data_IF_786371531849
#
_entry.id   IF_786371531849
#
_cell.length_a   1.000
_cell.length_b   1.000
_cell.length_c   1.000
_cell.angle_alpha   90.00
_cell.angle_beta   90.00
_cell.angle_gamma   90.00
#
_symmetry.space_group_name_H-M   'P 1'
#
loop_
_entity.id
_entity.type
_entity.pdbx_description
1 polymer ?
#
# COMPACT_ATOMS: atom_id res chain seq x y z
N UNK A 1 8.97 -10.19 1.25
CA UNK A 1 10.08 -9.62 -0.38
C UNK A 1 11.34 -9.41 -0.28
N UNK A 2 12.13 -11.08 -0.38
CA UNK A 2 13.21 -10.79 0.87
C UNK A 2 14.25 -10.78 -0.19
N UNK A 3 14.12 -11.79 -1.79
CA UNK A 3 14.78 -12.44 -2.53
C UNK A 3 14.75 -11.45 -3.43
N UNK A 4 16.21 -11.39 -4.50
CA UNK A 4 16.75 -10.39 -5.69
C UNK A 4 16.21 -10.21 -6.69
N UNK A 5 16.02 -9.26 -7.39
CA UNK A 5 15.23 -9.16 -8.33
C UNK A 5 16.23 -9.73 -10.15
N UNK A 6 16.26 -10.98 -10.12
CA UNK A 6 16.77 -11.89 -11.08
C UNK A 6 16.22 -12.73 -11.43
N UNK A 7 16.81 -13.01 -12.51
CA UNK A 7 15.94 -14.44 -13.64
C UNK A 7 15.88 -15.84 -12.63
N UNK A 8 15.03 -16.49 -12.83
CA UNK A 8 14.74 -17.63 -12.25
C UNK A 8 15.74 -18.75 -12.11
N UNK A 9 16.00 -18.74 -13.23
CA UNK A 9 17.06 -19.94 -13.46
C UNK A 9 18.24 -19.28 -12.76
N UNK A 10 18.37 -18.18 -11.82
CA UNK A 10 19.95 -17.52 -10.70
C UNK A 10 19.59 -18.32 -9.74
N UNK A 11 18.24 -18.25 -9.46
CA UNK A 11 17.50 -18.09 -8.04
C UNK A 11 16.89 -19.36 -8.18
N UNK A 12 17.33 -20.24 -7.95
CA UNK A 12 16.48 -21.77 -7.57
C UNK A 12 15.55 -22.02 -5.89
N UNK A 13 14.55 -22.70 -5.63
CA UNK A 13 13.60 -23.33 -4.37
C UNK A 13 14.55 -23.20 -3.19
N UNK A 14 15.97 -24.01 -3.10
CA UNK A 14 16.54 -23.64 -2.04
C UNK A 14 17.24 -22.74 -1.80
N UNK A 15 17.72 -21.50 -2.29
CA UNK A 15 18.10 -20.03 -2.04
C UNK A 15 17.01 -19.18 -1.88
N UNK A 16 15.49 -19.35 -2.41
CA UNK A 16 14.68 -18.34 -1.73
C UNK A 16 14.41 -18.75 -0.32
N UNK A 17 14.85 -20.25 0.05
CA UNK A 17 14.34 -20.73 1.41
C UNK A 17 15.44 -20.30 2.17
N UNK A 18 16.66 -20.27 2.12
CA UNK A 18 18.02 -19.64 2.54
C UNK A 18 17.64 -18.27 2.96
N UNK A 19 17.08 -17.78 1.75
CA UNK A 19 17.11 -16.13 2.46
C UNK A 19 15.99 -15.91 3.01
N UNK A 20 15.12 -16.40 2.95
CA UNK A 20 13.60 -16.06 4.03
C UNK A 20 13.89 -16.70 5.37
N UNK A 21 14.94 -17.51 5.74
CA UNK A 21 15.34 -18.29 6.65
C UNK A 21 16.58 -17.22 7.31
N UNK A 22 17.29 -16.40 6.51
CA UNK A 22 18.20 -15.22 7.09
C UNK A 22 17.87 -14.46 7.70
N UNK A 23 16.57 -13.84 6.82
CA UNK A 23 15.97 -12.75 6.95
C UNK A 23 15.28 -12.90 8.61
N UNK A 24 14.67 -14.06 8.67
CA UNK A 24 13.59 -14.67 9.70
C UNK A 24 14.82 -14.70 10.92
N UNK A 25 15.87 -15.06 11.14
CA UNK A 25 16.88 -15.39 11.71
C UNK A 25 16.76 -13.72 12.27
N UNK A 26 18.10 -12.91 11.44
CA UNK A 26 18.06 -11.70 12.04
C UNK A 26 17.19 -10.79 12.53
N UNK A 27 15.94 -10.71 12.32
CA UNK A 27 14.71 -10.41 12.77
C UNK A 27 14.49 -11.14 14.17
N UNK A 28 14.25 -12.50 14.25
CA UNK A 28 14.40 -12.96 15.98
C UNK A 28 15.48 -12.79 16.76
N UNK A 29 17.06 -12.57 16.27
CA UNK A 29 17.93 -11.96 17.09
C UNK A 29 17.75 -10.98 17.57
N UNK A 30 17.43 -9.99 16.34
CA UNK A 30 17.24 -8.30 16.96
C UNK A 30 16.03 -8.25 18.02
N UNK A 31 15.12 -8.92 17.64
CA UNK A 31 13.75 -8.54 18.31
C UNK A 31 13.13 -9.99 19.06
N UNK A 32 14.13 -10.60 19.85
CA UNK A 32 13.69 -11.89 20.63
C UNK A 32 12.65 -11.82 21.19
N UNK A 33 11.64 -11.22 21.67
CA UNK A 33 10.20 -11.44 22.83
C UNK A 33 9.26 -10.31 21.63
N UNK A 34 9.55 -10.39 20.42
CA UNK A 34 8.25 -9.31 19.25
C UNK A 34 7.58 -10.51 18.50
N UNK A 35 6.15 -10.40 18.37
CA UNK A 35 5.80 -11.21 18.21
C UNK A 35 5.67 -10.53 16.67
N UNK A 36 5.66 -10.98 15.65
CA UNK A 36 5.89 -10.70 14.52
C UNK A 36 4.80 -11.56 13.22
N UNK A 37 4.15 -10.49 12.81
CA UNK A 37 3.13 -11.06 11.81
C UNK A 37 3.71 -11.08 10.41
N UNK A 38 4.06 -12.28 10.09
CA UNK A 38 4.76 -12.15 8.33
C UNK A 38 3.83 -12.25 7.20
N UNK A 39 3.83 -11.91 5.92
CA UNK A 39 3.47 -12.76 4.82
C UNK A 39 4.26 -12.21 4.06
N UNK A 40 4.64 -13.35 2.84
CA UNK A 40 5.14 -13.57 1.43
C UNK A 40 4.84 -12.68 0.70
N UNK A 41 6.32 -12.28 -0.38
CA UNK A 41 5.83 -11.54 -1.15
C UNK A 41 5.89 -12.11 -2.08
N UNK A 42 5.69 -11.49 -3.58
CA UNK A 42 5.66 -12.25 -4.87
C UNK A 42 7.31 -13.08 -5.41
N UNK A 43 8.51 -12.08 -4.42
CA UNK A 43 9.58 -12.88 -4.35
C UNK A 43 9.90 -14.28 -4.08
N UNK A 44 8.92 -14.41 -2.79
CA UNK A 44 9.31 -15.78 -1.96
C UNK A 44 9.42 -17.14 -2.18
N UNK A 45 9.15 -17.08 -3.60
CA UNK A 45 8.65 -18.50 -4.34
C UNK A 45 10.17 -18.37 -5.30
N UNK A 46 9.70 -20.21 -5.99
CA UNK A 46 10.51 -20.65 -6.77
C UNK A 46 9.88 -21.08 -7.52
N UNK A 47 9.33 -20.64 -9.18
CA UNK A 47 9.16 -19.87 -9.74
C UNK A 47 8.89 -18.71 -8.99
N UNK A 48 9.30 -17.06 -9.14
CA UNK A 48 8.86 -15.91 -8.86
C UNK A 48 7.29 -15.86 -9.25
N UNK A 49 6.26 -15.08 -8.27
CA UNK A 49 5.03 -15.21 -8.80
C UNK A 49 4.10 -16.04 -8.54
N UNK A 50 4.34 -17.41 -9.02
CA UNK A 50 3.87 -18.59 -9.30
C UNK A 50 3.33 -19.39 -7.73
N UNK A 51 2.65 -18.19 -7.14
CA UNK A 51 1.98 -18.92 -5.33
C UNK A 51 0.66 -19.86 -6.43
N UNK A 52 0.67 -21.00 -5.56
CA UNK A 52 -0.19 -21.97 -5.51
C UNK A 52 -1.00 -21.35 -4.28
N UNK A 53 -2.67 -22.25 -4.54
CA UNK A 53 -3.78 -22.38 -3.87
C UNK A 53 -3.85 -23.35 -3.02
N UNK A 54 -2.65 -24.47 -2.52
CA UNK A 54 -2.85 -25.11 -2.09
C UNK A 54 -1.39 -25.27 -1.17
N UNK A 55 -1.42 -26.29 -0.61
CA UNK A 55 -0.24 -27.23 0.19
C UNK A 55 1.01 -26.84 -0.65
N UNK A 56 2.38 -26.48 -0.34
CA UNK A 56 3.74 -26.48 -1.09
C UNK A 56 4.52 -26.63 -0.10
N UNK A 57 6.03 -27.17 -0.42
CA UNK A 57 6.93 -27.18 0.04
C UNK A 57 7.86 -25.97 0.60
N UNK A 58 7.57 -24.58 -0.17
CA UNK A 58 7.74 -23.66 0.74
C UNK A 58 6.80 -23.22 1.44
N UNK A 59 5.79 -23.27 1.58
CA UNK A 59 4.66 -23.03 2.24
C UNK A 59 5.14 -23.42 3.87
N UNK A 60 5.55 -24.90 3.37
CA UNK A 60 5.82 -25.67 4.82
C UNK A 60 7.12 -25.48 5.36
N UNK A 61 7.77 -25.39 4.86
CA UNK A 61 9.31 -24.63 5.71
C UNK A 61 9.28 -23.39 5.94
N UNK A 62 8.70 -22.90 5.37
CA UNK A 62 8.09 -21.03 5.81
C UNK A 62 7.62 -21.38 7.40
N UNK A 63 6.52 -21.88 7.46
CA UNK A 63 5.66 -22.36 8.49
C UNK A 63 6.61 -22.81 9.59
N UNK A 64 7.50 -23.84 9.08
CA UNK A 64 8.45 -24.14 9.74
C UNK A 64 9.74 -22.86 10.95
N UNK A 65 10.17 -22.07 9.78
CA UNK A 65 10.44 -20.90 10.17
C UNK A 65 10.16 -19.81 10.94
N UNK A 66 8.68 -19.54 10.59
CA UNK A 66 7.78 -19.39 11.09
C UNK A 66 7.03 -19.46 12.43
N UNK A 67 7.21 -20.35 13.26
CA UNK A 67 6.08 -21.33 14.26
C UNK A 67 6.57 -20.52 15.41
N UNK A 68 7.54 -19.93 16.05
CA UNK A 68 7.75 -19.29 16.97
C UNK A 68 6.31 -18.00 17.01
N UNK A 69 6.29 -17.32 15.93
CA UNK A 69 5.09 -16.35 15.81
C UNK A 69 4.08 -16.91 15.25
N UNK A 70 3.53 -17.74 15.29
CA UNK A 70 2.16 -18.59 14.94
C UNK A 70 1.69 -19.06 16.16
N UNK A 71 0.53 -19.42 16.19
CA UNK A 71 -0.50 -20.46 16.50
C UNK A 71 -0.35 -22.28 15.67
N UNK A 72 -0.70 -23.74 16.30
CA UNK A 72 -0.96 -24.12 15.75
C UNK A 72 -1.97 -23.99 14.41
N UNK A 73 -2.93 -23.51 14.79
CA UNK A 73 -3.95 -23.15 13.68
C UNK A 73 -3.68 -22.56 12.40
N UNK A 74 -2.93 -21.16 12.68
CA UNK A 74 -2.00 -20.35 11.76
C UNK A 74 -0.70 -20.76 10.87
N UNK A 75 -0.21 -21.96 11.74
CA UNK A 75 0.77 -22.64 11.27
C UNK A 75 -0.03 -23.55 10.16
N UNK A 76 -1.18 -24.64 10.40
CA UNK A 76 -1.70 -25.21 9.85
C UNK A 76 -2.31 -24.56 8.42
N UNK A 77 -2.79 -23.59 8.55
CA UNK A 77 -3.83 -22.72 7.52
C UNK A 77 -2.41 -22.14 6.54
N UNK A 78 -1.63 -21.34 7.28
CA UNK A 78 -0.12 -21.25 6.31
C UNK A 78 0.20 -22.38 5.65
N UNK A 79 0.33 -23.54 6.08
CA UNK A 79 1.03 -24.55 5.35
C UNK A 79 0.05 -25.07 3.92
N UNK A 80 -1.50 -24.50 4.38
CA UNK A 80 -1.87 -24.97 3.32
C UNK A 80 -2.37 -24.06 2.36
N UNK A 81 -1.82 -22.68 2.21
CA UNK A 81 -2.19 -21.56 1.37
C UNK A 81 -1.32 -20.33 1.51
N UNK A 82 -0.63 -20.06 2.36
CA UNK A 82 0.11 -19.29 2.72
C UNK A 82 -0.41 -17.58 3.66
N UNK A 83 -1.88 -17.97 4.38
CA UNK A 83 -2.66 -17.00 4.83
C UNK A 83 -2.52 -17.64 6.15
N UNK A 84 -3.01 -16.72 7.04
CA UNK A 84 -3.55 -16.68 8.64
C UNK A 84 -4.07 -15.87 9.20
N UNK A 85 -4.88 -16.15 10.36
CA UNK A 85 -4.76 -14.60 11.69
C UNK A 85 -4.43 -15.17 12.65
N UNK A 86 -3.72 -14.22 13.14
CA UNK A 86 -3.35 -14.10 14.67
C UNK A 86 -4.29 -13.12 15.88
N UNK A 87 -4.53 -13.54 17.52
CA UNK A 87 -4.85 -12.43 18.07
C UNK A 87 -3.48 -11.41 18.65
N UNK A 88 -3.38 -10.23 18.54
CA UNK A 88 -2.79 -9.41 19.02
C UNK A 88 -2.38 -9.43 20.55
N UNK A 89 -1.11 -9.57 20.97
CA UNK A 89 -1.26 -9.83 22.67
C UNK A 89 -1.18 -8.94 23.53
N UNK A 90 -1.55 -9.25 24.93
CA UNK A 90 -1.81 -8.32 25.84
C UNK A 90 -3.28 -8.76 26.08
N UNK A 91 -3.06 -8.46 27.88
CA UNK A 91 -4.40 -8.80 28.59
C UNK A 91 -5.62 -7.85 28.16
N UNK A 92 -6.30 -8.52 27.87
CA UNK A 92 -8.00 -7.48 27.22
C UNK A 92 -7.79 -7.16 26.15
N UNK A 93 -6.71 -7.74 25.15
CA UNK A 93 -6.49 -6.70 23.48
C UNK A 93 -7.68 -7.52 23.04
N UNK A 94 -8.42 -6.85 22.29
CA UNK A 94 -9.84 -7.18 21.49
C UNK A 94 -9.38 -6.81 19.83
N UNK A 95 -7.80 -7.26 19.55
CA UNK A 95 -7.24 -6.99 18.19
C UNK A 95 -6.83 -8.84 17.34
N UNK A 96 -6.90 -7.83 16.18
CA UNK A 96 -6.43 -9.13 15.22
C UNK A 96 -6.12 -9.00 14.17
N UNK A 97 -4.73 -9.34 13.60
CA UNK A 97 -3.76 -9.64 12.60
C UNK A 97 -4.95 -10.56 11.88
N UNK A 98 -4.69 -10.01 10.46
CA UNK A 98 -5.42 -10.81 9.54
C UNK A 98 -4.34 -10.95 8.31
N UNK A 99 -3.45 -12.11 7.95
CA UNK A 99 -2.18 -12.25 7.14
C UNK A 99 -2.69 -12.69 5.91
N UNK A 100 -2.89 -12.11 4.85
CA UNK A 100 -3.09 -12.78 3.23
C UNK A 100 -2.39 -12.73 2.44
N UNK A 101 -2.49 -14.28 1.85
CA UNK A 101 -1.34 -14.71 0.50
C UNK A 101 -2.02 -13.59 -0.99
N UNK A 102 -1.77 -12.35 -0.96
CA UNK A 102 -2.51 -11.55 -1.68
C UNK A 102 -1.43 -11.87 -3.21
N UNK A 103 -0.03 -12.91 -3.42
CA UNK A 103 0.20 -13.31 -4.33
C UNK A 103 -0.90 -13.97 -5.14
N UNK A 104 -1.43 -14.83 -4.76
CA UNK A 104 -2.62 -15.08 -5.12
C UNK A 104 -3.33 -14.69 -6.15
N UNK A 105 -3.38 -13.42 -5.84
CA UNK A 105 -4.23 -12.63 -6.89
C UNK A 105 -3.78 -11.62 -7.88
N UNK A 106 -2.23 -11.75 -8.33
CA UNK A 106 -1.39 -11.67 -9.21
C UNK A 106 -1.70 -12.02 -10.70
N UNK A 107 -1.57 -10.78 -11.30
CA UNK A 107 -2.10 -10.62 -12.73
C UNK A 107 -0.92 -12.12 -13.51
N UNK A 108 0.13 -11.73 -12.85
CA UNK A 108 1.45 -12.86 -13.52
C UNK A 108 1.51 -14.36 -12.77
N UNK A 109 0.73 -14.80 -11.64
CA UNK A 109 0.49 -15.84 -11.55
C UNK A 109 -0.35 -16.44 -11.82
N UNK A 110 0.21 -17.50 -12.55
CA UNK A 110 -0.84 -18.48 -13.48
C UNK A 110 -0.99 -19.85 -12.86
N UNK A 111 -0.60 -20.09 -11.59
CA UNK A 111 -1.03 -21.17 -10.93
C UNK A 111 -2.71 -20.99 -10.36
N UNK A 112 -3.26 -19.49 -10.24
CA UNK A 112 -4.60 -19.28 -10.29
C UNK A 112 -5.34 -18.60 -11.26
N UNK A 113 -4.96 -18.70 -12.23
CA UNK A 113 -4.83 -17.84 -13.41
C UNK A 113 -7.06 -17.85 -13.51
N UNK A 114 -7.22 -19.21 -13.65
CA UNK A 114 -8.38 -20.37 -13.44
C UNK A 114 -9.54 -20.34 -12.27
N UNK A 115 -8.87 -20.09 -11.18
CA UNK A 115 -9.47 -19.98 -10.08
C UNK A 115 -10.43 -19.26 -9.15
N UNK A 116 -11.67 -19.25 -8.86
CA UNK A 116 -12.63 -18.09 -8.60
C UNK A 116 -12.22 -17.78 -7.33
N UNK A 117 -11.46 -18.70 -6.36
CA UNK A 117 -11.18 -18.19 -4.61
C UNK A 117 -10.22 -19.43 -4.47
N UNK A 118 -8.67 -18.70 -5.18
CA UNK A 118 -7.60 -19.18 -4.62
C UNK A 118 -7.42 -19.78 -3.28
N UNK A 119 -6.95 -21.09 -2.48
CA UNK A 119 -7.02 -21.70 -1.35
C UNK A 119 -8.33 -21.19 -0.52
N UNK A 120 -9.39 -20.87 -1.35
CA UNK A 120 -10.45 -20.32 -0.47
C UNK A 120 -10.03 -19.31 0.56
N UNK A 121 -9.40 -18.20 0.25
CA UNK A 121 -8.97 -17.24 1.05
C UNK A 121 -9.89 -16.56 1.08
N UNK A 122 -10.71 -16.09 0.19
CA UNK A 122 -11.76 -14.78 0.26
C UNK A 122 -12.87 -15.36 0.87
N UNK A 123 -13.35 -16.86 0.81
CA UNK A 123 -14.54 -17.29 1.99
C UNK A 123 -14.27 -17.39 3.30
N UNK A 124 -12.78 -17.46 3.59
CA UNK A 124 -11.80 -17.83 4.78
C UNK A 124 -11.70 -16.42 5.35
N UNK A 125 -11.66 -15.14 4.88
CA UNK A 125 -11.75 -14.06 5.05
C UNK A 125 -12.75 -13.48 5.54
N UNK A 126 -13.81 -13.83 4.80
CA UNK A 126 -15.25 -13.19 5.01
C UNK A 126 -15.92 -13.82 6.36
N UNK A 127 -15.30 -15.25 6.43
CA UNK A 127 -15.91 -15.68 7.74
C UNK A 127 -14.96 -15.47 9.36
N UNK A 128 -13.86 -15.27 9.13
CA UNK A 128 -12.84 -14.58 9.59
C UNK A 128 -13.40 -12.99 10.27
N UNK A 129 -13.92 -12.56 9.46
CA UNK A 129 -14.26 -10.75 9.47
C UNK A 129 -15.30 -10.70 9.92
N UNK A 130 -16.39 -11.58 9.86
CA UNK A 130 -17.44 -11.91 10.41
C UNK A 130 -17.71 -12.92 11.77
N UNK A 131 -16.50 -13.27 11.92
CA UNK A 131 -16.37 -13.58 13.61
C UNK A 131 -15.41 -12.79 14.30
N UNK A 132 -15.10 -11.77 13.81
CA UNK A 132 -14.28 -10.57 14.35
C UNK A 132 -15.42 -9.57 15.03
N UNK A 133 -16.60 -9.54 13.87
CA UNK A 133 -17.59 -8.65 14.22
C UNK A 133 -18.36 -9.51 14.89
N UNK A 134 -18.39 -10.22 15.67
CA UNK A 134 -18.98 -11.43 16.75
C UNK A 134 -18.96 -11.20 17.94
N UNK A 135 -17.11 -11.34 17.79
CA UNK A 135 -16.64 -11.49 19.00
C UNK A 135 -16.19 -9.91 19.49
N UNK A 136 -16.75 -8.54 18.67
CA UNK A 136 -16.05 -7.34 18.84
C UNK A 136 -15.14 -6.96 18.87
N UNK A 137 -13.59 -7.79 18.04
CA UNK A 137 -12.57 -7.51 17.76
C UNK A 137 -12.61 -6.36 16.61
N UNK A 138 -11.71 -5.98 16.61
CA UNK A 138 -11.26 -4.70 15.40
C UNK A 138 -9.86 -5.43 14.64
N UNK A 139 -9.63 -5.33 12.99
CA UNK A 139 -9.23 -5.89 12.42
C UNK A 139 -7.85 -5.05 11.81
N UNK A 140 -6.43 -5.52 12.01
CA UNK A 140 -5.61 -4.82 10.67
C UNK A 140 -5.78 -5.95 9.23
N UNK A 141 -5.49 -5.84 8.43
CA UNK A 141 -5.48 -6.89 7.24
C UNK A 141 -3.82 -6.39 6.84
N UNK A 142 -3.08 -7.62 6.51
CA UNK A 142 -1.61 -7.35 6.24
C UNK A 142 -1.78 -8.61 4.88
N UNK A 143 -1.13 -7.62 4.39
CA UNK A 143 -0.92 -8.41 2.70
C UNK A 143 0.48 -7.79 1.76
N UNK A 144 1.20 -8.67 0.49
CA UNK A 144 2.22 -8.12 0.27
C UNK A 144 1.74 -7.20 -1.18
N UNK A 145 1.15 -8.07 -2.34
CA UNK A 145 0.82 -6.83 -3.10
C UNK A 145 -0.52 -6.36 -2.79
N UNK A 146 -0.91 -4.70 -3.24
CA UNK A 146 -2.44 -4.62 -3.06
C UNK A 146 -2.65 -4.13 -3.97
N UNK A 147 -4.29 -4.41 -3.49
CA UNK A 147 -5.82 -3.76 -4.82
C UNK A 147 -5.26 -2.75 -5.50
N UNK A 148 -6.05 -2.37 -6.63
CA UNK A 148 -6.07 -1.11 -6.94
C UNK A 148 -4.87 -1.18 -8.11
N UNK A 149 -4.13 0.63 -8.28
CA UNK A 149 -3.28 0.83 -9.48
C UNK A 149 -1.85 1.32 -8.72
N UNK A 150 -0.79 1.23 -8.87
CA UNK A 150 0.41 1.55 -8.78
C UNK A 150 0.90 3.21 -9.07
N UNK A 151 0.85 4.01 -8.24
CA UNK A 151 1.11 5.23 -8.48
C UNK A 151 2.44 6.18 -9.46
N UNK A 152 3.06 5.23 -9.43
CA UNK A 152 4.25 5.44 -10.80
C UNK A 152 3.90 5.45 -12.32
N UNK A 153 2.89 4.67 -12.24
CA UNK A 153 2.65 4.36 -13.74
C UNK A 153 0.83 3.65 -14.28
N UNK A 154 0.61 5.05 -14.94
CA UNK A 154 -0.81 4.98 -15.30
C UNK A 154 -1.40 3.56 -15.95
N UNK A 155 -2.23 2.91 -15.37
CA UNK A 155 -3.09 2.06 -15.52
C UNK A 155 -2.57 0.75 -15.08
N UNK A 156 -1.33 0.52 -14.25
CA UNK A 156 -0.50 -0.62 -13.93
C UNK A 156 -1.25 -0.75 -12.37
N UNK A 157 -1.78 -2.28 -13.01
CA UNK A 157 -2.52 -3.10 -11.63
C UNK A 157 -1.91 -4.03 -11.43
N UNK A 158 -2.19 -4.73 -10.55
CA UNK A 158 -1.40 -6.25 -9.85
C UNK A 158 -2.43 -6.92 -10.05
N UNK A 159 -3.96 -6.94 -8.98
CA UNK A 159 -4.82 -7.90 -8.98
C UNK A 159 -5.31 -8.22 -10.42
N UNK A 160 -5.21 -9.30 -10.83
CA UNK A 160 -6.68 -9.80 -12.16
C UNK A 160 -7.99 -9.22 -11.28
N UNK A 161 -8.52 -8.49 -11.95
CA UNK A 161 -9.49 -7.23 -12.30
C UNK A 161 -10.92 -8.17 -11.01
N UNK A 162 -11.56 -9.56 -11.32
CA UNK A 162 -12.43 -10.21 -10.37
C UNK A 162 -11.62 -10.42 -9.11
N UNK A 163 -10.49 -10.53 -8.90
CA UNK A 163 -9.95 -10.31 -7.31
C UNK A 163 -10.18 -9.46 -6.84
N UNK A 164 -9.52 -8.12 -7.71
CA UNK A 164 -9.87 -6.99 -7.17
C UNK A 164 -11.27 -6.43 -6.77
N UNK A 165 -12.37 -6.15 -7.77
CA UNK A 165 -13.58 -6.44 -7.46
C UNK A 165 -14.04 -7.25 -5.88
N UNK A 166 -13.56 -8.34 -5.93
CA UNK A 166 -13.71 -9.39 -4.96
C UNK A 166 -13.32 -8.40 -3.54
N UNK A 167 -12.10 -8.07 -3.16
CA UNK A 167 -11.45 -7.71 -2.13
C UNK A 167 -11.93 -6.25 -1.87
N UNK A 168 -12.52 -5.63 -2.84
CA UNK A 168 -12.74 -4.37 -2.82
C UNK A 168 -14.64 -4.09 -1.75
N UNK A 169 -15.15 -5.28 -2.56
CA UNK A 169 -16.48 -5.70 -1.82
C UNK A 169 -16.58 -6.25 -0.12
N UNK A 170 -15.26 -6.81 -0.18
CA UNK A 170 -15.11 -7.09 1.27
C UNK A 170 -15.00 -6.24 2.37
N UNK A 171 -13.80 -5.17 1.78
CA UNK A 171 -13.78 -3.96 2.78
C UNK A 171 -14.91 -3.66 2.72
N UNK A 172 -15.59 -3.12 2.00
CA UNK A 172 -17.05 -2.77 1.68
C UNK A 172 -17.84 -2.89 3.03
N UNK A 173 -18.23 -4.53 2.95
CA UNK A 173 -18.99 -4.92 3.51
C UNK A 173 -18.24 -5.13 5.32
N UNK A 174 -17.49 -5.12 5.38
CA UNK A 174 -16.79 -5.75 6.60
C UNK A 174 -15.79 -4.55 7.54
N UNK A 175 -16.07 -3.00 6.63
CA UNK A 175 -15.13 -1.92 6.97
C UNK A 175 -15.41 -1.70 8.40
N UNK A 176 -16.62 -2.00 9.23
CA UNK A 176 -16.87 -1.75 10.45
C UNK A 176 -16.02 -2.09 11.23
N UNK A 177 -14.94 -3.65 11.33
CA UNK A 177 -14.15 -4.45 12.25
C UNK A 177 -12.96 -4.10 11.52
N UNK A 178 -12.52 -3.50 10.29
CA UNK A 178 -11.19 -3.44 9.77
C UNK A 178 -10.36 -2.01 10.18
N UNK A 179 -9.48 -1.94 10.94
CA UNK A 179 -9.21 -0.90 11.76
C UNK A 179 -8.20 -0.13 10.77
N UNK A 180 -7.12 -0.84 10.22
CA UNK A 180 -6.62 -0.11 9.04
C UNK A 180 -5.97 -1.18 8.17
N UNK A 181 -5.33 -1.56 6.96
CA UNK A 181 -4.95 -2.07 6.25
C UNK A 181 -3.31 -1.72 5.98
N UNK A 182 -2.67 -2.56 5.99
CA UNK A 182 -0.93 -2.57 5.41
C UNK A 182 -0.61 -3.48 5.03
N UNK A 183 0.25 -2.91 3.70
CA UNK A 183 1.00 -3.63 2.41
C UNK A 183 2.07 -3.00 2.17
N UNK A 184 2.86 -3.17 1.15
CA UNK A 184 4.27 -3.47 -0.06
C UNK A 184 4.23 -3.16 -0.81
N UNK A 185 4.84 -3.67 -1.33
CA UNK A 185 5.34 -4.21 -3.14
C UNK A 185 5.32 -3.16 -3.90
N UNK A 186 4.98 -1.97 -3.67
CA UNK A 186 5.28 -0.91 -4.71
C UNK A 186 6.83 -0.23 -4.07
N UNK A 187 7.35 -0.43 -3.21
CA UNK A 187 8.55 0.09 -2.90
C UNK A 187 8.86 1.93 -2.22
N UNK A 188 7.60 2.41 -2.72
CA UNK A 188 7.09 3.61 -2.66
C UNK A 188 6.11 4.18 -1.36
N UNK A 189 6.20 5.23 -1.16
CA UNK A 189 5.37 5.67 0.41
C UNK A 189 3.96 6.07 -0.16
N UNK A 190 2.96 5.37 0.26
CA UNK A 190 1.51 5.87 -0.73
C UNK A 190 0.43 5.29 0.68
N UNK A 191 -0.29 5.52 -0.01
CA UNK A 191 -1.74 4.74 1.00
C UNK A 191 -3.01 4.90 0.19
N UNK A 192 -3.86 4.50 0.31
CA UNK A 192 -5.28 4.05 -0.75
C UNK A 192 -6.34 4.79 0.01
N UNK A 193 -7.37 4.86 -0.62
CA UNK A 193 -8.90 4.98 0.28
C UNK A 193 -9.88 4.20 -0.06
N UNK A 194 -10.51 3.87 1.00
CA UNK A 194 -11.66 2.70 0.26
C UNK A 194 -13.21 3.76 0.76
N UNK A 195 -14.21 3.70 0.07
CA UNK A 195 -15.31 4.38 0.07
C UNK A 195 -16.73 3.28 0.23
N UNK A 196 -17.76 3.59 1.07
CA UNK A 196 -18.82 3.43 0.73
C UNK A 196 -19.50 3.30 -0.67
N UNK A 197 -20.56 3.03 -0.91
CA UNK A 197 -21.39 3.11 -1.90
C UNK A 197 -22.15 4.73 -1.91
N UNK A 198 -22.01 5.14 -0.49
CA UNK A 198 -22.37 6.73 -0.24
C UNK A 198 -21.66 7.57 -0.97
N UNK A 199 -20.71 6.96 -1.08
CA UNK A 199 -18.91 7.90 -1.02
C UNK A 199 -18.26 8.40 -0.24
N UNK A 200 -18.83 7.81 1.36
CA UNK A 200 -18.01 8.15 2.62
C UNK A 200 -16.91 7.04 2.18
N UNK A 201 -15.79 7.85 3.22
CA UNK A 201 -14.33 7.45 3.75
C UNK A 201 -14.65 6.23 4.64
N UNK A 202 -14.09 4.99 4.12
CA UNK A 202 -14.55 3.73 5.53
C UNK A 202 -13.57 3.06 5.65
N UNK A 203 -12.51 3.06 5.20
CA UNK A 203 -11.26 2.41 5.39
C UNK A 203 -9.95 3.06 4.69
N UNK A 204 -8.53 2.85 4.73
CA UNK A 204 -7.72 3.23 4.50
C UNK A 204 -6.52 2.30 4.51
N UNK A 205 -5.69 2.26 3.20
CA UNK A 205 -4.17 0.99 3.57
C UNK A 205 -3.32 2.13 3.32
N UNK A 206 -2.61 1.47 4.05
CA UNK A 206 -0.87 2.14 3.85
C UNK A 206 0.15 1.39 3.54
N UNK A 207 0.73 1.82 2.36
CA UNK A 207 1.92 1.45 1.42
C UNK A 207 3.14 2.36 2.06
N UNK A 208 3.73 0.56 2.64
CA UNK A 208 5.28 0.94 3.17
C UNK A 208 6.15 1.28 2.04
N UNK A 209 7.02 2.05 1.95
CA UNK A 209 8.02 1.71 1.14
C UNK A 209 9.18 0.58 1.26
N UNK A 210 10.34 0.38 0.16
CA UNK A 210 10.81 -0.47 0.08
C UNK A 210 12.26 -0.46 1.24
N UNK A 211 12.97 -1.09 1.81
CA UNK A 211 14.35 -1.34 2.38
C UNK A 211 15.28 -1.35 1.17
N UNK A 212 14.81 -1.71 0.31
CA UNK A 212 15.49 -2.09 -0.86
C UNK A 212 15.77 -0.77 -1.91
N UNK A 213 16.97 -0.25 -2.15
CA UNK A 213 16.75 1.65 -3.37
C UNK A 213 16.74 0.62 -4.71
N UNK A 214 16.42 -0.52 -4.36
CA UNK A 214 16.10 -1.19 -6.49
C UNK A 214 15.76 0.20 -7.26
N UNK A 215 16.07 0.52 -8.46
CA UNK A 215 15.69 1.31 -9.15
C UNK A 215 14.59 0.32 -10.26
N UNK A 216 13.49 0.31 -10.36
CA UNK A 216 12.60 -0.45 -11.02
C UNK A 216 12.85 -0.48 -12.47
N UNK A 217 12.94 -1.72 -12.96
CA UNK A 217 12.82 -1.84 -14.60
C UNK A 217 11.90 -2.06 -15.06
N UNK A 218 10.45 -1.57 -14.49
CA UNK A 218 8.67 -1.54 -15.04
C UNK A 218 9.06 -0.30 -16.01
N UNK A 219 9.05 -1.03 -17.39
CA UNK A 219 8.50 -0.07 -18.57
C UNK A 219 7.14 0.90 -18.26
N UNK A 220 7.79 2.27 -18.41
CA UNK A 220 7.27 3.51 -18.49
C UNK A 220 7.66 4.40 -17.14
N UNK A 221 8.36 3.43 -15.90
CA UNK A 221 8.40 4.65 -14.99
C UNK A 221 9.65 4.90 -15.23
N UNK A 222 10.29 6.37 -15.07
CA UNK A 222 11.45 7.12 -15.26
C UNK A 222 12.32 6.96 -13.58
N UNK A 223 13.16 6.80 -13.54
CA UNK A 223 13.79 7.05 -12.11
C UNK A 223 13.13 6.67 -10.90
N UNK A 224 12.60 5.54 -11.18
CA UNK A 224 11.78 4.56 -9.90
C UNK A 224 12.30 4.44 -8.96
N UNK A 225 13.95 4.54 -8.37
CA UNK A 225 14.34 4.46 -7.18
C UNK A 225 13.80 4.88 -6.03
N UNK A 226 14.10 4.20 -4.99
CA UNK A 226 13.62 5.12 -3.62
C UNK A 226 14.84 5.14 -2.80
N UNK A 227 14.91 5.79 -1.74
CA UNK A 227 16.22 5.18 -0.61
C UNK A 227 15.33 4.09 0.50
N UNK A 228 16.19 3.49 1.11
CA UNK A 228 15.88 2.76 1.91
C UNK A 228 14.88 3.68 3.11
N UNK A 229 13.69 2.64 3.50
CA UNK A 229 12.59 3.26 4.23
C UNK A 229 12.12 2.30 5.04
N UNK A 230 11.75 2.39 6.40
CA UNK A 230 10.98 1.64 7.40
C UNK A 230 10.04 2.84 7.98
N UNK A 231 8.98 1.78 8.74
CA UNK A 231 7.76 2.44 9.46
C UNK A 231 7.41 2.29 10.75
N UNK A 232 7.44 2.85 11.29
CA UNK A 232 6.52 2.90 13.03
C UNK A 232 5.16 3.27 12.90
N UNK A 233 4.23 2.59 13.31
CA UNK A 233 2.65 2.76 13.56
C UNK A 233 2.66 3.26 14.87
N UNK A 234 2.18 4.43 15.40
CA UNK A 234 1.55 4.49 16.79
C UNK A 234 0.10 4.26 16.87
N UNK A 235 -0.47 3.50 17.10
CA UNK A 235 -2.34 3.45 17.64
C UNK A 235 -2.46 3.28 18.80
N UNK A 236 -3.76 3.10 18.89
CA UNK A 236 -4.62 3.19 20.04
C UNK A 236 -5.34 1.75 20.44
N UNK A 237 -4.61 0.75 21.34
CA UNK A 237 -4.44 -0.27 22.11
C UNK A 237 -5.59 -1.10 22.03
N UNK A 238 -7.01 -0.01 22.38
CA UNK A 238 -8.81 -0.29 22.98
C UNK A 238 -9.19 -0.65 21.44
N UNK A 239 -8.90 0.20 20.45
CA UNK A 239 -9.29 0.43 18.81
C UNK A 239 -9.11 0.15 17.69
N UNK A 240 -7.60 -0.07 18.17
CA UNK A 240 -6.55 0.02 17.13
C UNK A 240 -7.17 0.80 15.91
N UNK A 241 -7.21 1.97 16.28
CA UNK A 241 -7.43 3.21 15.00
C UNK A 241 -5.87 3.53 15.52
N UNK A 242 -5.69 3.81 14.41
CA UNK A 242 -3.91 4.46 13.68
C UNK A 242 -3.54 5.73 14.14
N UNK A 243 -3.13 5.95 15.40
CA UNK A 243 -2.84 7.68 15.81
C UNK A 243 -1.74 8.07 14.62
N UNK A 244 -0.44 7.77 14.39
CA UNK A 244 0.34 8.41 13.41
C UNK A 244 1.02 7.50 12.57
N UNK A 245 1.98 7.67 12.04
CA UNK A 245 2.92 6.95 11.33
C UNK A 245 4.13 7.85 11.00
N UNK A 246 5.35 6.81 11.65
CA UNK A 246 7.03 8.14 11.21
C UNK A 246 7.65 7.43 10.12
N UNK A 247 7.59 7.52 8.89
CA UNK A 247 8.74 6.91 8.12
C UNK A 247 10.10 7.52 9.07
N UNK A 248 11.12 6.44 8.53
CA UNK A 248 12.78 6.68 9.04
C UNK A 248 13.18 6.51 7.65
N UNK A 249 14.37 7.26 7.15
CA UNK A 249 15.10 6.86 5.76
C UNK A 249 16.80 6.82 6.08
N UNK A 250 17.30 6.21 5.21
CA UNK A 250 18.41 6.06 5.24
C UNK A 250 18.94 6.93 3.75
N UNK A 251 19.27 7.97 4.00
CA UNK A 251 19.76 8.94 2.28
C UNK A 251 21.12 8.05 1.94
N UNK A 252 20.89 7.29 1.18
CA UNK A 252 21.77 6.54 0.76
C UNK A 252 22.88 7.03 0.15
N UNK A 253 23.24 7.88 -0.78
CA UNK A 253 24.48 8.72 -0.57
C UNK A 253 25.21 9.02 -0.04
N UNK A 254 24.38 9.60 0.83
CA UNK A 254 25.14 9.81 1.93
C UNK A 254 25.90 8.70 3.12
N UNK A 255 25.17 7.76 3.33
CA UNK A 255 25.45 6.50 3.62
C UNK A 255 26.82 5.89 3.03
N UNK A 256 26.54 5.80 1.60
CA UNK A 256 28.02 5.48 0.97
C UNK A 256 29.46 6.47 1.13
N UNK A 257 29.07 7.56 1.59
CA UNK A 257 30.20 8.83 1.99
C UNK A 257 30.57 8.35 3.27
N UNK A 258 30.15 6.87 3.67
CA UNK A 258 31.37 7.28 4.92
C UNK A 258 30.50 7.43 6.30
N UNK A 259 28.90 7.88 5.86
CA UNK A 259 27.91 8.19 7.50
C UNK A 259 27.07 7.62 7.14
N UNK A 260 26.34 5.79 7.49
CA UNK A 260 25.71 5.55 7.45
C UNK A 260 24.74 6.05 9.02
N UNK A 261 23.76 6.69 8.53
CA UNK A 261 22.63 7.08 9.40
C UNK A 261 20.98 6.74 9.45
N UNK A 262 20.37 6.22 9.88
CA UNK A 262 19.41 6.32 10.11
C UNK A 262 18.04 7.40 10.29
N UNK A 263 17.42 8.38 9.87
CA UNK A 263 16.98 9.31 10.33
C UNK A 263 15.08 9.89 10.12
N UNK A 264 14.38 10.46 11.11
CA UNK A 264 13.39 10.42 10.49
C UNK A 264 12.76 11.31 9.25
N UNK A 265 12.15 10.42 8.51
CA UNK A 265 11.88 11.80 7.55
C UNK A 265 10.73 12.24 7.60
N UNK A 266 9.81 11.94 7.95
CA UNK A 266 8.43 12.40 8.26
C UNK A 266 7.83 12.13 9.56
N UNK A 267 6.39 12.81 10.10
CA UNK A 267 5.69 12.02 10.88
C UNK A 267 4.28 12.73 10.01
N UNK A 268 3.51 11.65 9.99
CA UNK A 268 1.79 11.88 8.99
C UNK A 268 1.42 13.24 9.94
N UNK A 269 0.80 13.30 10.48
CA UNK A 269 0.41 14.17 11.47
C UNK A 269 0.92 15.14 11.48
N UNK A 270 2.01 15.42 11.76
CA UNK A 270 2.71 16.83 11.25
C UNK A 270 2.88 17.52 10.00
N UNK A 271 3.28 16.53 8.94
CA UNK A 271 3.48 16.58 7.51
C UNK A 271 2.28 16.91 6.77
N UNK A 272 1.34 16.57 7.02
CA UNK A 272 -0.33 17.32 6.85
C UNK A 272 -1.09 17.80 7.43
N UNK A 273 -0.58 18.58 8.43
CA UNK A 273 -1.28 19.06 9.67
C UNK A 273 -2.74 18.12 9.92
N UNK A 274 -3.12 16.65 10.17
CA UNK A 274 -4.24 16.26 10.99
C UNK A 274 -3.79 15.68 12.04
N UNK A 275 -5.12 14.98 12.62
CA UNK A 275 -5.29 14.66 14.09
C UNK A 275 -4.67 13.31 14.29
N UNK A 276 -4.62 12.38 12.89
CA UNK A 276 -4.11 11.16 12.90
C UNK A 276 -4.35 10.19 12.28
N UNK A 277 -4.29 9.04 12.10
CA UNK A 277 -4.11 8.36 10.52
C UNK A 277 -5.35 7.64 10.16
N UNK A 278 -6.67 7.98 10.65
CA UNK A 278 -8.07 7.80 10.11
C UNK A 278 -8.56 7.90 8.88
N UNK A 279 -9.24 6.97 8.37
CA UNK A 279 -9.53 7.36 7.33
C UNK A 279 -9.68 9.03 6.51
N UNK A 280 -10.86 9.24 7.91
CA UNK A 280 -11.07 10.96 7.92
C UNK A 280 -10.03 11.50 7.21
N UNK A 281 -8.96 11.77 8.44
CA UNK A 281 -7.82 11.90 8.50
C UNK A 281 -6.66 12.50 7.05
N UNK A 282 -6.46 10.96 6.36
CA UNK A 282 -6.48 11.08 5.26
C UNK A 282 -6.99 11.20 4.02
N UNK A 283 -8.63 11.07 4.01
CA UNK A 283 -9.59 11.97 3.27
C UNK A 283 -9.12 13.14 3.26
N UNK A 284 -8.42 14.01 4.47
CA UNK A 284 -8.36 15.56 4.25
C UNK A 284 -6.94 15.37 3.70
N UNK A 285 -6.26 14.80 3.75
CA UNK A 285 -4.86 14.74 3.09
C UNK A 285 -4.86 14.85 1.58
N UNK A 286 -5.90 13.95 1.32
CA UNK A 286 -6.06 13.48 -0.40
C UNK A 286 -6.64 15.07 -0.99
N UNK A 287 -7.54 15.51 0.02
CA UNK A 287 -7.96 16.66 -0.35
C UNK A 287 -7.05 18.05 -0.65
N UNK A 288 -6.26 17.89 0.30
CA UNK A 288 -5.02 19.03 0.53
C UNK A 288 -4.12 18.46 -0.92
N UNK A 289 -4.28 17.17 -0.93
CA UNK A 289 -3.05 17.08 -2.66
C UNK A 289 -3.81 17.12 -3.56
N UNK A 290 -5.27 17.05 -3.53
CA UNK A 290 -6.39 17.68 -4.68
C UNK A 290 -5.84 19.11 -5.25
N UNK A 291 -5.64 20.11 -3.96
CA UNK A 291 -6.42 21.44 -4.50
C UNK A 291 -5.11 22.41 -4.25
N UNK A 292 -3.46 21.48 -3.45
CA UNK A 292 -2.80 22.22 -3.17
C UNK A 292 -1.29 21.79 -3.80
N UNK A 293 -0.87 22.15 -4.67
CA UNK A 293 0.41 21.86 -5.40
C UNK A 293 1.63 21.55 -4.59
N UNK A 294 1.94 22.25 -3.71
CA UNK A 294 2.84 22.19 -2.00
C UNK A 294 2.78 20.83 -1.48
N UNK A 295 1.18 20.73 -0.95
CA UNK A 295 1.32 19.66 -0.59
C UNK A 295 1.32 18.34 -1.55
N UNK A 296 0.76 18.33 -2.76
CA UNK A 296 1.19 17.43 -3.52
C UNK A 296 2.44 17.05 -3.88
N UNK A 297 3.43 18.02 -3.88
CA UNK A 297 4.83 18.33 -3.95
C UNK A 297 5.49 17.35 -2.84
N UNK A 298 5.32 17.75 -1.83
CA UNK A 298 5.85 17.52 -0.18
C UNK A 298 5.67 15.42 -0.34
N UNK A 299 4.22 15.05 -0.64
CA UNK A 299 4.00 13.82 -1.05
C UNK A 299 4.62 13.25 -1.96
N UNK A 300 4.60 14.38 -3.10
CA UNK A 300 5.89 13.43 -4.04
C UNK A 300 7.28 12.96 -3.47
N UNK A 301 7.86 13.90 -3.22
CA UNK A 301 9.12 14.05 -2.69
C UNK A 301 8.57 12.70 -0.98
N UNK A 302 8.17 12.18 -0.67
CA UNK A 302 8.42 11.46 0.49
C UNK A 302 7.41 9.73 -0.16
N UNK A 303 6.71 10.17 -1.19
CA UNK A 303 6.23 8.82 -1.93
C UNK A 303 7.81 7.91 -2.83
N UNK A 304 8.89 8.74 -2.88
CA UNK A 304 10.34 8.23 -3.56
C UNK A 304 11.22 7.84 -1.99
N UNK A 305 10.93 8.50 -1.03
CA UNK A 305 11.45 8.43 0.14
C UNK A 305 12.55 9.83 -0.07
N UNK A 306 12.15 10.72 -0.38
CA UNK A 306 13.37 11.40 -0.24
C UNK A 306 14.41 11.44 -1.53
N UNK A 307 14.06 10.67 -2.64
CA UNK A 307 14.88 10.36 -3.28
C UNK A 307 15.06 11.28 -4.79
N UNK A 308 13.60 11.29 -5.26
CA UNK A 308 13.22 11.99 -6.58
C UNK A 308 12.90 12.94 -5.95
N UNK A 309 13.40 14.44 -5.56
CA UNK A 309 12.97 16.06 -5.43
C UNK A 309 12.01 16.30 -6.83
N UNK A 310 12.09 15.70 -8.36
CA UNK A 310 11.44 16.77 -9.21
C UNK A 310 10.12 16.87 -9.05
N UNK A 311 9.76 18.24 -9.77
CA UNK A 311 8.59 18.21 -10.03
C UNK A 311 7.27 17.68 -10.25
N UNK A 312 6.25 17.64 -9.34
CA UNK A 312 5.44 16.31 -9.62
C UNK A 312 3.94 17.79 -10.85
N UNK A 313 4.39 17.53 -12.11
CA UNK A 313 3.81 17.76 -13.16
C UNK A 313 2.18 17.09 -13.11
N UNK A 314 1.40 18.07 -14.07
CA UNK A 314 -0.05 17.25 -14.32
C UNK A 314 -0.04 15.95 -14.87
N UNK A 315 0.52 15.08 -15.54
CA UNK A 315 0.46 13.93 -15.27
C UNK A 315 0.29 13.05 -14.19
N UNK A 316 1.81 13.78 -13.25
CA UNK A 316 2.63 12.75 -12.16
C UNK A 316 1.60 13.34 -11.09
N UNK A 317 0.62 14.50 -11.30
CA UNK A 317 -0.75 14.27 -10.24
C UNK A 317 -1.87 13.72 -10.42
N UNK A 318 -2.13 13.56 -11.57
CA UNK A 318 -3.13 12.69 -11.93
C UNK A 318 -2.78 11.43 -11.71
N UNK A 319 -2.06 10.64 -12.18
CA UNK A 319 -1.10 9.64 -11.27
C UNK A 319 -1.12 8.80 -10.08
N UNK A 320 -1.14 9.74 -9.40
CA UNK A 320 -0.99 9.92 -7.72
C UNK A 320 -2.50 9.69 -7.46
N UNK A 321 -3.17 11.05 -7.87
CA UNK A 321 -4.40 11.63 -7.02
C UNK A 321 -5.52 10.43 -7.19
N UNK A 322 -5.71 10.02 -8.76
CA UNK A 322 -6.27 8.85 -8.95
C UNK A 322 -6.06 7.16 -8.72
N UNK A 323 -4.52 7.00 -8.63
CA UNK A 323 -4.46 5.94 -7.76
C UNK A 323 -4.80 5.43 -6.33
N UNK A 324 -4.79 6.77 -5.42
CA UNK A 324 -4.97 6.76 -3.83
C UNK A 324 -6.79 6.54 -3.77
N UNK A 325 -7.02 7.56 -4.86
CA UNK A 325 -8.69 7.50 -4.59
C UNK A 325 -9.48 6.41 -5.28
N UNK A 326 -9.22 5.58 -6.43
CA UNK A 326 -10.31 4.83 -7.09
C UNK A 326 -8.99 3.53 -7.44
N UNK A 327 -9.64 2.95 -6.75
CA UNK A 327 -9.18 1.50 -6.21
C UNK A 327 -9.88 0.00 -7.56
N UNK A 328 -10.98 1.01 -7.83
CA UNK A 328 -11.92 -0.22 -8.83
C UNK A 328 -11.60 0.33 -10.26
N UNK A 329 -11.22 -0.41 -11.23
CA UNK A 329 -11.16 -0.16 -12.65
C UNK A 329 -11.16 1.01 -13.78
N UNK A 330 -12.70 0.58 -13.70
CA UNK A 330 -13.65 1.65 -14.51
C UNK A 330 -13.31 2.94 -13.63
N UNK A 331 -13.55 3.06 -12.26
CA UNK A 331 -13.34 4.47 -11.58
C UNK A 331 -12.32 5.16 -11.35
N UNK A 332 -11.24 3.79 -11.70
CA UNK A 332 -9.34 4.55 -11.84
C UNK A 332 -9.36 5.59 -13.43
N UNK A 333 -10.18 4.56 -14.60
CA UNK A 333 -9.67 5.06 -15.73
C UNK A 333 -10.42 5.69 -16.10
N UNK A 334 -12.30 6.57 -15.59
CA UNK A 334 -12.43 7.74 -15.30
C UNK A 334 -11.99 8.79 -14.76
N UNK A 335 -11.15 8.83 -13.27
CA UNK A 335 -11.06 9.67 -13.18
C UNK A 335 -9.42 10.03 -13.88
N UNK A 336 -8.62 8.96 -14.36
CA UNK A 336 -7.44 9.72 -15.32
C UNK A 336 -7.74 10.40 -16.61
N UNK A 337 -9.22 10.34 -17.15
CA UNK A 337 -9.30 10.60 -18.04
C UNK A 337 -9.73 12.46 -17.40
N UNK A 338 -10.69 12.37 -16.43
CA UNK A 338 -11.31 13.41 -16.38
C UNK A 338 -9.81 14.49 -15.74
N UNK A 339 -8.79 14.01 -15.36
CA UNK A 339 -7.55 15.04 -14.94
C UNK A 339 -6.71 15.60 -16.01
N UNK A 340 -6.51 14.49 -17.26
CA UNK A 340 -6.79 14.59 -19.11
C UNK A 340 -7.13 15.89 -19.41
N UNK A 341 -8.34 15.86 -19.36
CA UNK A 341 -9.34 16.54 -20.10
C UNK A 341 -9.65 17.88 -19.19
N UNK A 342 -9.21 18.38 -18.25
CA UNK A 342 -9.06 19.73 -17.65
C UNK A 342 -8.72 20.63 -18.18
N UNK A 343 -9.96 21.66 -19.16
CA UNK A 343 -9.22 22.44 -19.96
C UNK A 343 -8.69 23.76 -19.44
N UNK A 344 -7.14 24.26 -19.64
CA UNK A 344 -6.61 26.03 -19.37
C UNK A 344 -7.58 26.61 -19.43
N UNK A 345 -8.78 26.83 -18.82
CA UNK A 345 -9.84 27.91 -18.93
C UNK A 345 -9.99 28.54 -17.54
N UNK A 346 -8.89 29.29 -17.29
CA UNK A 346 -8.85 29.61 -15.70
C UNK A 346 -8.08 31.23 -15.76
N UNK A 347 -8.01 31.95 -17.08
CA UNK A 347 -7.23 33.09 -16.85
C UNK A 347 -7.38 34.21 -18.10
N UNK A 348 -7.83 33.32 -19.08
CA UNK A 348 -8.07 34.54 -20.26
C UNK A 348 -9.61 34.93 -20.67
N UNK A 349 -10.49 34.59 -20.14
CA UNK A 349 -12.24 35.19 -20.08
C UNK A 349 -12.12 36.24 -18.97
N UNK A 350 -11.19 36.54 -17.92
CA UNK A 350 -11.39 37.52 -16.96
C UNK A 350 -10.50 38.92 -17.53
N UNK A 351 -9.38 38.84 -18.37
CA UNK A 351 -8.55 39.77 -19.25
C UNK A 351 -9.70 40.19 -20.05
N UNK A 352 -10.34 39.53 -20.86
CA UNK A 352 -11.02 39.97 -22.11
C UNK A 352 -12.37 41.22 -21.54
N UNK A 353 -13.13 40.38 -20.75
CA UNK A 353 -13.98 41.38 -19.89
C UNK A 353 -13.82 42.78 -19.06
N UNK A 354 -12.22 42.64 -18.80
CA UNK A 354 -11.73 44.09 -18.33
C UNK A 354 -11.34 45.17 -19.40
N UNK A 355 -11.00 44.56 -20.58
CA UNK A 355 -10.62 45.32 -21.42
C UNK A 355 -11.73 45.86 -22.51
N UNK A 356 -13.03 44.92 -22.32
CA UNK A 356 -14.39 46.30 -22.72
C UNK A 356 -14.96 46.52 -21.85
N UNK A 357 -14.99 46.65 -20.90
CA UNK A 357 -15.48 47.89 -20.06
C UNK A 357 -14.44 49.28 -19.94
N UNK A 358 -13.08 49.36 -20.53
CA UNK A 358 -12.60 50.23 -20.18
C UNK A 358 -12.03 50.70 -21.60
N UNK A 359 -13.30 50.57 -22.91
CA UNK A 359 -13.53 50.96 -23.89
C UNK A 359 -14.71 52.04 -24.23
N UNK A 360 -15.77 52.12 -23.51
CA UNK A 360 -16.96 52.62 -23.26
C UNK A 360 -17.11 53.63 -22.28
N UNK A 361 -16.27 54.27 -22.05
CA UNK A 361 -16.54 55.65 -21.44
C UNK A 361 -16.86 56.46 -22.27
N UNK A 362 -17.71 57.80 -20.84
CA UNK A 362 -18.48 58.54 -21.96
C UNK A 362 -17.88 59.55 -22.58
N UNK A 363 -18.44 59.77 -23.89
CA UNK A 363 -18.46 61.53 -24.99
C UNK A 363 -18.84 62.72 -24.06
N UNK A 364 -18.00 63.39 -23.48
CA UNK A 364 -18.44 65.02 -22.98
C UNK A 364 -18.81 65.62 -24.37
N UNK A 365 -19.71 66.38 -24.36
CA UNK A 365 -20.71 67.38 -25.14
C UNK A 365 -20.39 68.50 -24.48
N UNK A 366 -19.42 69.09 -25.05
CA UNK A 366 -19.06 70.53 -25.17
C UNK A 366 -20.01 71.66 -24.19
#
# INVERSE_FOLDING_TARGET
DDTPHVPNEKLGEEKVLYIIENLTSLIKETFPDTKVYAAMGNHDFHPKNQFPGKEHRIYSQTADLWRPWLTDASAALFRAGGFYSEKLPGPGTRGRVVVLNTNLYYDQNEETAAEEDPGGQFQWLEETLTNASRAEEMVYIVGHIPPGFFEKKQGQAWFRRGFNQRYLAMVQKHHKVIAAQFFGHHHTDSFRMFYSDAGSPINVMFLAPGVTPWKTTLPGVTNGANNPGIRVVDYDPATLQVLDMVTYYLNLTRANAGSPRWEQEYRLTEAFQVPDGSARSLQMVLEQLSGDPRALQRYHQFNSVSYDLSPCGQPCSAQHICAIRELDFTRYSECVKRSGSAPAVGSVCLLFLCLLLALLGPQRVL
#
